data_IF_520883368550
#
_entry.id   IF_520883368550
#
_cell.length_a   1.000
_cell.length_b   1.000
_cell.length_c   1.000
_cell.angle_alpha   90.00
_cell.angle_beta   90.00
_cell.angle_gamma   90.00
#
_symmetry.space_group_name_H-M   'P 1'
#
loop_
_entity.id
_entity.type
_entity.pdbx_description
1 polymer ?
#
# COMPACT_ATOMS: atom_id res chain seq x y z
N UNK A 1 9.58 11.61 -13.30
CA UNK A 1 9.44 11.75 -12.17
C UNK A 1 10.56 12.58 -11.75
N UNK A 2 9.75 13.93 -10.56
CA UNK A 2 11.20 14.69 -9.82
C UNK A 2 10.71 14.60 -9.17
N UNK A 3 11.40 15.59 -7.95
CA UNK A 3 11.39 15.08 -6.10
C UNK A 3 10.33 15.24 -5.32
N UNK A 4 8.67 15.89 -6.60
CA UNK A 4 7.81 16.19 -5.75
C UNK A 4 6.89 14.34 -5.64
N UNK A 5 7.25 13.69 -6.83
CA UNK A 5 6.57 12.33 -6.67
C UNK A 5 6.81 11.30 -5.72
N UNK A 6 5.81 11.13 -5.31
CA UNK A 6 5.69 9.95 -3.81
C UNK A 6 5.31 8.82 -4.44
N UNK A 7 6.41 7.63 -4.40
CA UNK A 7 5.63 6.25 -4.87
C UNK A 7 5.80 5.48 -3.43
N UNK A 8 4.35 5.22 -3.08
CA UNK A 8 3.87 4.41 -2.14
C UNK A 8 3.31 2.56 -2.39
N UNK A 9 3.84 2.16 -1.32
CA UNK A 9 3.78 0.23 -1.76
C UNK A 9 3.44 -0.01 -0.29
N UNK A 10 2.15 -0.76 0.16
CA UNK A 10 1.78 -1.79 1.03
C UNK A 10 2.16 -3.14 1.26
N UNK A 11 2.94 -3.60 2.03
CA UNK A 11 3.11 -4.79 2.35
C UNK A 11 2.33 -5.17 3.45
N UNK A 12 1.63 -5.79 2.93
CA UNK A 12 0.06 -6.66 3.85
C UNK A 12 0.64 -7.49 4.99
N UNK A 13 1.00 -8.62 4.42
CA UNK A 13 1.25 -9.95 5.16
C UNK A 13 2.52 -9.84 5.97
N UNK A 14 3.06 -10.59 7.09
CA UNK A 14 4.33 -10.90 7.64
C UNK A 14 5.15 -11.93 6.40
N UNK A 15 6.73 -11.48 6.48
CA UNK A 15 7.27 -13.07 6.00
C UNK A 15 7.00 -14.38 6.52
N UNK A 16 6.24 -14.42 7.31
CA UNK A 16 6.24 -15.52 8.49
C UNK A 16 4.88 -16.58 8.08
N UNK A 17 3.87 -15.67 7.08
CA UNK A 17 2.79 -16.66 6.33
C UNK A 17 3.39 -16.95 5.08
N UNK A 18 4.23 -16.95 4.58
CA UNK A 18 5.02 -17.81 3.27
C UNK A 18 5.77 -18.74 3.47
N UNK A 19 5.98 -19.41 4.59
CA UNK A 19 7.29 -20.09 5.09
C UNK A 19 6.46 -21.65 4.67
N UNK A 20 4.93 -21.72 5.37
CA UNK A 20 4.54 -23.05 5.11
C UNK A 20 4.35 -23.05 3.66
N UNK A 21 4.11 -21.91 2.72
CA UNK A 21 3.55 -21.74 1.24
C UNK A 21 5.01 -22.18 0.14
N UNK A 22 6.40 -21.91 0.99
CA UNK A 22 7.80 -21.91 0.25
C UNK A 22 7.75 -23.53 0.74
N UNK A 23 7.32 -24.57 1.44
CA UNK A 23 7.65 -25.49 1.67
C UNK A 23 6.47 -26.73 0.83
N UNK A 24 5.44 -26.25 0.30
CA UNK A 24 4.16 -26.38 -0.20
C UNK A 24 5.51 -26.72 -1.76
N UNK A 25 5.83 -25.73 -2.05
CA UNK A 25 6.14 -24.83 -3.75
C UNK A 25 7.32 -25.99 -3.51
N UNK A 26 8.65 -25.99 -2.82
CA UNK A 26 9.85 -27.20 -2.71
C UNK A 26 9.32 -28.50 -2.82
N UNK A 27 8.51 -29.12 -2.29
CA UNK A 27 7.90 -30.06 -2.14
C UNK A 27 7.30 -30.53 -3.88
N UNK A 28 6.67 -29.82 -4.28
CA UNK A 28 6.20 -29.65 -6.07
C UNK A 28 6.65 -29.39 -7.12
N UNK A 29 7.58 -28.58 -6.71
CA UNK A 29 8.75 -28.17 -7.68
C UNK A 29 9.90 -28.12 -7.77
N UNK A 30 10.69 -28.78 -6.79
CA UNK A 30 11.82 -28.71 -5.92
C UNK A 30 12.32 -27.44 -5.33
N UNK A 31 13.48 -27.82 -5.13
CA UNK A 31 14.16 -25.80 -4.27
C UNK A 31 14.41 -25.08 -5.53
N UNK A 32 14.41 -23.76 -5.11
CA UNK A 32 14.32 -22.93 -5.82
C UNK A 32 16.24 -22.28 -6.45
N UNK A 33 16.47 -23.14 -7.69
CA UNK A 33 17.75 -23.12 -8.01
C UNK A 33 17.77 -21.75 -8.72
N UNK A 34 19.34 -21.69 -9.20
CA UNK A 34 20.03 -20.40 -9.76
C UNK A 34 19.32 -20.29 -11.14
N UNK A 35 19.30 -21.57 -11.83
CA UNK A 35 18.40 -21.61 -13.30
C UNK A 35 17.09 -21.35 -13.25
N UNK A 36 16.07 -21.41 -12.20
CA UNK A 36 14.58 -20.88 -11.92
C UNK A 36 14.72 -19.70 -11.86
N UNK A 37 15.72 -18.95 -10.68
CA UNK A 37 16.35 -17.52 -10.70
C UNK A 37 16.20 -16.90 -12.42
N UNK A 38 17.39 -17.69 -12.97
CA UNK A 38 17.63 -17.20 -14.50
C UNK A 38 16.24 -16.62 -15.29
N UNK A 39 15.34 -17.73 -15.38
CA UNK A 39 14.23 -18.16 -16.08
C UNK A 39 13.28 -17.04 -15.62
N UNK A 40 12.97 -16.54 -14.04
CA UNK A 40 11.73 -15.59 -13.88
C UNK A 40 12.70 -14.08 -14.12
N UNK A 41 13.68 -14.41 -13.61
CA UNK A 41 14.33 -12.92 -14.18
C UNK A 41 13.33 -12.24 -15.24
N UNK A 42 14.05 -13.27 -16.54
CA UNK A 42 14.22 -12.72 -18.19
C UNK A 42 12.94 -12.93 -18.28
N UNK A 43 12.11 -14.07 -17.66
CA UNK A 43 10.43 -13.94 -18.44
C UNK A 43 9.07 -13.48 -17.81
N UNK A 44 9.81 -13.17 -16.32
CA UNK A 44 8.58 -12.34 -15.28
C UNK A 44 8.74 -11.35 -15.12
N UNK A 45 10.25 -10.44 -13.92
CA UNK A 45 10.63 -9.68 -13.69
C UNK A 45 10.89 -8.64 -14.97
N UNK A 46 11.88 -8.97 -16.06
CA UNK A 46 11.94 -8.03 -17.12
C UNK A 46 10.65 -7.77 -18.29
N UNK A 47 9.48 -8.91 -17.86
CA UNK A 47 8.55 -8.23 -18.87
C UNK A 47 7.47 -8.31 -18.47
N UNK A 48 7.86 -7.47 -16.92
CA UNK A 48 6.39 -6.63 -16.64
C UNK A 48 6.20 -5.11 -17.63
N UNK A 49 4.64 -5.33 -17.54
CA UNK A 49 4.59 -4.30 -18.62
C UNK A 49 3.75 -3.34 -18.30
N UNK A 50 2.95 -2.14 -18.41
CA UNK A 50 2.10 -1.41 -17.76
C UNK A 50 1.02 -1.21 -18.27
N UNK A 51 0.62 -2.63 -18.66
CA UNK A 51 -0.80 -2.64 -18.82
C UNK A 51 -2.06 -2.75 -17.63
N UNK A 52 -0.68 -2.87 -16.37
CA UNK A 52 -1.61 -3.44 -14.50
C UNK A 52 -1.42 -1.29 -14.63
N UNK A 53 -1.08 -0.56 -14.95
CA UNK A 53 -0.98 0.88 -14.32
C UNK A 53 -1.96 1.19 -14.82
N UNK A 54 -2.65 2.73 -14.57
CA UNK A 54 -3.77 2.90 -14.26
C UNK A 54 -3.54 4.39 -14.13
N UNK A 55 -3.33 5.43 -15.57
CA UNK A 55 -3.55 6.95 -15.44
C UNK A 55 -4.79 7.33 -15.26
N UNK A 56 -5.20 7.94 -13.52
CA UNK A 56 -6.62 8.05 -13.54
C UNK A 56 -6.79 9.02 -13.60
N UNK A 57 -7.60 9.43 -14.78
CA UNK A 57 -8.38 10.71 -14.98
C UNK A 57 -9.51 11.21 -13.66
N UNK A 58 -10.17 12.93 -13.78
CA UNK A 58 -10.89 13.13 -12.87
C UNK A 58 -11.97 12.36 -12.43
N UNK A 59 -12.61 11.38 -13.33
CA UNK A 59 -13.45 10.49 -13.28
C UNK A 59 -13.82 9.63 -12.77
N UNK A 60 -12.20 8.72 -13.27
CA UNK A 60 -11.57 7.29 -12.36
C UNK A 60 -11.39 8.06 -10.78
N UNK A 61 -11.19 9.15 -10.61
CA UNK A 61 -10.45 9.17 -9.29
C UNK A 61 -11.71 9.78 -8.40
N UNK A 62 -12.83 9.92 -9.36
CA UNK A 62 -13.88 10.22 -8.53
C UNK A 62 -14.80 8.79 -8.18
N UNK A 63 -14.76 8.09 -8.97
CA UNK A 63 -15.33 6.79 -8.50
C UNK A 63 -14.74 6.24 -7.76
N UNK A 64 -13.14 5.93 -7.38
CA UNK A 64 -12.82 5.43 -6.63
C UNK A 64 -13.20 6.26 -5.35
N UNK A 65 -12.63 7.75 -5.04
CA UNK A 65 -13.79 8.63 -3.68
C UNK A 65 -14.84 7.84 -3.74
N UNK A 66 -15.96 7.43 -4.53
CA UNK A 66 -17.32 7.34 -4.12
C UNK A 66 -17.27 5.49 -3.73
N UNK A 67 -16.12 4.92 -4.03
CA UNK A 67 -15.58 3.26 -3.62
C UNK A 67 -15.70 3.40 -2.16
N UNK A 68 -15.24 4.42 -1.33
CA UNK A 68 -15.42 4.98 0.02
C UNK A 68 -16.58 5.14 0.82
N UNK A 69 -17.63 5.31 -0.26
CA UNK A 69 -18.87 5.06 0.37
C UNK A 69 -19.39 4.10 1.48
N UNK A 70 -19.02 2.65 0.33
CA UNK A 70 -19.23 1.27 1.35
C UNK A 70 -18.22 1.30 2.51
N UNK A 71 -16.71 1.41 2.31
CA UNK A 71 -15.82 0.95 3.08
C UNK A 71 -15.79 1.63 4.48
N UNK A 72 -16.30 3.21 4.53
CA UNK A 72 -15.91 4.44 5.38
C UNK A 72 -17.35 4.68 6.22
N UNK A 73 -18.21 5.35 5.16
CA UNK A 73 -19.43 5.73 5.45
C UNK A 73 -20.38 4.68 6.44
N UNK A 74 -20.43 3.16 5.49
CA UNK A 74 -21.23 2.59 6.05
C UNK A 74 -21.09 1.16 6.55
N UNK A 75 -19.44 1.18 6.31
CA UNK A 75 -18.68 -0.02 7.62
C UNK A 75 -18.05 0.74 8.63
N UNK A 76 -17.39 1.97 8.79
CA UNK A 76 -16.66 2.69 9.78
C UNK A 76 -17.72 3.65 10.40
N UNK A 77 -18.96 4.17 10.10
CA UNK A 77 -20.23 4.68 10.53
C UNK A 77 -19.81 6.10 10.40
N UNK A 78 -18.83 6.83 9.32
CA UNK A 78 -18.23 7.77 9.02
C UNK A 78 -19.55 8.99 7.92
N UNK A 79 -19.72 10.18 7.94
CA UNK A 79 -20.77 10.79 7.19
C UNK A 79 -20.60 10.86 5.88
N UNK A 80 -21.10 11.12 5.23
CA UNK A 80 -21.34 11.39 3.68
C UNK A 80 -20.76 12.97 3.66
N UNK A 81 -21.08 13.54 4.41
CA UNK A 81 -20.66 15.22 4.66
C UNK A 81 -18.76 15.16 4.97
N UNK A 82 -18.42 13.85 5.56
CA UNK A 82 -17.19 14.14 5.99
C UNK A 82 -16.51 13.11 4.95
N UNK A 83 -17.18 12.48 3.96
CA UNK A 83 -16.70 11.89 2.71
C UNK A 83 -16.28 13.08 1.40
N UNK A 84 -17.53 13.64 1.17
CA UNK A 84 -18.05 14.79 0.15
C UNK A 84 -16.60 16.14 1.09
N UNK A 85 -16.33 16.20 1.98
CA UNK A 85 -15.31 16.86 2.42
C UNK A 85 -13.52 16.46 1.51
N UNK A 86 -13.28 15.35 1.77
CA UNK A 86 -12.38 15.17 1.34
C UNK A 86 -12.42 15.57 -0.07
N UNK A 87 -13.33 15.63 -0.99
CA UNK A 87 -13.01 16.12 -2.43
C UNK A 87 -12.80 17.32 -2.66
N UNK A 88 -14.35 18.16 -1.54
CA UNK A 88 -14.14 19.36 -1.89
C UNK A 88 -13.78 21.02 -1.03
N UNK A 89 -12.87 19.96 -0.61
CA UNK A 89 -12.13 20.68 0.86
C UNK A 89 -11.00 20.80 0.91
N UNK A 90 -10.14 21.92 0.35
CA UNK A 90 -9.06 21.47 -0.04
C UNK A 90 -7.93 21.43 0.75
N UNK A 91 -8.09 21.85 2.32
CA UNK A 91 -7.58 21.57 3.43
C UNK A 91 -7.87 20.24 4.25
N UNK A 92 -8.64 19.96 3.53
CA UNK A 92 -9.10 18.26 4.40
C UNK A 92 -8.22 17.53 4.71
N UNK A 93 -7.03 17.55 4.06
CA UNK A 93 -5.68 16.59 3.93
C UNK A 93 -5.03 17.06 5.08
N UNK A 94 -4.66 18.42 4.55
CA UNK A 94 -3.35 19.02 5.44
C UNK A 94 -3.96 19.07 6.47
N UNK A 95 -5.06 19.25 7.29
CA UNK A 95 -5.11 20.06 8.52
C UNK A 95 -5.24 18.28 9.41
N UNK A 96 -5.48 17.26 8.46
CA UNK A 96 -5.94 15.59 9.10
C UNK A 96 -4.38 15.33 9.05
N UNK A 97 -3.43 15.25 8.63
CA UNK A 97 -1.67 15.26 8.40
C UNK A 97 -1.28 16.09 8.98
N UNK A 98 -1.19 17.29 9.72
CA UNK A 98 -0.63 18.12 10.62
C UNK A 98 -0.69 17.34 11.82
N UNK A 99 -0.97 16.13 12.29
CA UNK A 99 -0.37 15.41 13.69
C UNK A 99 1.02 14.77 13.08
N UNK A 100 1.28 14.42 11.65
CA UNK A 100 2.40 13.61 11.93
C UNK A 100 3.66 14.00 12.54
N UNK A 101 3.95 15.21 12.92
CA UNK A 101 5.60 15.23 14.07
C UNK A 101 5.18 14.63 14.83
N UNK A 102 3.94 14.54 15.96
CA UNK A 102 3.23 14.16 17.28
C UNK A 102 3.79 12.81 16.81
N UNK A 103 3.13 12.21 15.77
CA UNK A 103 3.18 10.86 15.77
C UNK A 103 4.42 9.95 16.11
N UNK A 104 5.13 10.77 15.17
CA UNK A 104 7.03 10.51 14.71
C UNK A 104 7.54 10.40 16.02
N UNK A 105 7.25 11.54 17.08
CA UNK A 105 7.82 11.75 18.61
C UNK A 105 7.06 10.41 19.02
N UNK A 106 5.70 10.08 19.09
CA UNK A 106 5.76 8.62 19.52
C UNK A 106 5.82 7.97 19.49
N UNK A 107 6.54 7.49 18.08
CA UNK A 107 6.57 6.41 17.60
C UNK A 107 8.53 6.01 17.61
N UNK A 108 9.09 7.15 18.32
CA UNK A 108 10.13 6.97 18.74
C UNK A 108 10.33 6.56 20.25
N UNK A 109 9.37 7.38 21.18
CA UNK A 109 9.06 7.06 22.07
C UNK A 109 9.06 5.69 22.76
N UNK A 110 8.04 5.10 21.68
CA UNK A 110 7.65 3.85 21.77
C UNK A 110 8.71 2.82 21.41
N UNK A 111 9.52 3.15 20.30
CA UNK A 111 10.75 2.13 19.99
C UNK A 111 11.97 2.04 21.21
N UNK A 112 12.38 3.51 21.82
CA UNK A 112 13.01 3.52 22.74
C UNK A 112 12.99 2.54 23.73
N UNK A 113 11.48 2.74 24.21
CA UNK A 113 10.77 1.52 25.35
C UNK A 113 11.04 -0.22 25.41
N UNK A 114 10.80 -0.02 24.06
CA UNK A 114 10.67 -1.71 23.33
C UNK A 114 11.82 -1.80 22.66
N UNK A 115 13.46 -1.11 22.69
CA UNK A 115 14.57 -2.05 22.43
C UNK A 115 14.74 -1.95 21.15
N UNK A 116 13.60 -1.45 20.18
CA UNK A 116 13.79 -1.62 18.52
C UNK A 116 15.05 -0.07 18.09
N UNK A 117 15.81 0.37 19.07
CA UNK A 117 16.11 1.26 18.07
C UNK A 117 18.26 0.41 18.00
#
# INVERSE_FOLDING_TARGET
MNENDVIFTIFTDSVDLYNSRLAEMNQMWGSYSIKQAEIDWYSILQKQSLDYFSELSYYDKKRIHNLKYFTWVEQQGKTVEELNAQWYNEDYWIERFNVTPIWDKLIEEFNSKVGIL
#
